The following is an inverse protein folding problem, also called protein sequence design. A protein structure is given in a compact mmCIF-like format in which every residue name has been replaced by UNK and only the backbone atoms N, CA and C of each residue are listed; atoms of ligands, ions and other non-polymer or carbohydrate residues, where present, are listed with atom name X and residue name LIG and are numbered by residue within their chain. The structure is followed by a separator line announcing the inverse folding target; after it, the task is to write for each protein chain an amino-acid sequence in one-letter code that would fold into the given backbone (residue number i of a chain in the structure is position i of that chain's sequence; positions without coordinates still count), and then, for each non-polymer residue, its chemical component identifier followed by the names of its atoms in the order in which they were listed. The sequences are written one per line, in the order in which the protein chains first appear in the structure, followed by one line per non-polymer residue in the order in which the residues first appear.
data_IF_707847275243
#
_entry.id   IF_707847275243
#
_cell.length_a   1.000
_cell.length_b   1.000
_cell.length_c   1.000
_cell.angle_alpha   90.00
_cell.angle_beta   90.00
_cell.angle_gamma   90.00
#
_symmetry.space_group_name_H-M   'P 1'
#
loop_
_entity.id
_entity.type
_entity.pdbx_description
1 polymer ?
#
# COMPACT_ATOMS: atom_id res chain seq x y z
N UNK A 1 8.33 -26.67 -17.21
CA UNK A 1 7.99 -26.31 -16.10
C UNK A 1 6.75 -25.80 -15.44
N UNK A 2 5.81 -26.71 -14.92
CA UNK A 2 3.99 -25.81 -15.02
C UNK A 2 4.13 -25.50 -13.47
N UNK A 3 4.67 -26.10 -12.47
CA UNK A 3 5.09 -25.63 -10.95
C UNK A 3 6.30 -24.91 -10.48
N UNK A 4 6.30 -23.85 -10.18
CA UNK A 4 7.86 -23.28 -9.65
C UNK A 4 8.08 -23.90 -8.82
N UNK A 5 9.07 -23.41 -8.17
CA UNK A 5 9.97 -23.85 -7.04
C UNK A 5 8.74 -24.04 -6.03
N UNK A 6 8.72 -25.48 -5.51
CA UNK A 6 7.75 -25.00 -4.02
C UNK A 6 7.95 -24.41 -2.40
N UNK A 7 9.37 -24.14 -3.10
CA UNK A 7 9.77 -23.22 -1.39
C UNK A 7 10.15 -21.48 -1.80
N UNK A 8 9.88 -21.26 -3.14
CA UNK A 8 8.79 -19.87 -3.09
C UNK A 8 7.52 -19.58 -2.76
N UNK A 9 7.25 -18.58 -2.46
CA UNK A 9 6.20 -18.30 -1.61
C UNK A 9 6.00 -16.31 -1.93
N UNK A 10 4.78 -15.80 -1.80
CA UNK A 10 4.34 -14.65 -1.81
C UNK A 10 3.81 -14.19 -0.85
N UNK A 11 4.52 -13.25 0.34
CA UNK A 11 4.05 -12.61 1.53
C UNK A 11 3.49 -11.29 1.61
N UNK A 12 2.13 -11.02 1.43
CA UNK A 12 1.80 -9.57 1.70
C UNK A 12 1.68 -9.02 2.94
N UNK A 13 2.48 -7.98 3.39
CA UNK A 13 2.35 -7.07 4.16
C UNK A 13 1.97 -5.65 4.32
N UNK A 14 1.31 -5.16 5.28
CA UNK A 14 0.86 -3.57 5.29
C UNK A 14 -0.64 -3.72 5.36
N UNK A 15 -1.11 -2.60 5.25
CA UNK A 15 -2.61 -2.14 5.15
C UNK A 15 -3.20 -1.48 3.59
N UNK A 16 -4.25 -2.77 3.11
CA UNK A 16 -4.91 -2.16 1.60
C UNK A 16 -6.11 -1.69 1.59
N UNK A 17 -6.84 -1.08 2.79
CA UNK A 17 -7.64 0.03 2.85
C UNK A 17 -6.72 1.32 2.74
N UNK A 18 -5.58 1.18 3.19
CA UNK A 18 -4.96 2.91 3.72
C UNK A 18 -3.87 2.26 2.40
N UNK A 19 -3.70 2.06 1.45
CA UNK A 19 -2.67 1.11 -0.08
C UNK A 19 -1.67 1.51 1.02
N UNK A 20 -1.21 0.50 1.75
CA UNK A 20 0.10 0.78 2.11
C UNK A 20 0.89 -0.64 2.65
N UNK A 21 0.70 -1.53 1.20
CA UNK A 21 1.21 -2.70 1.30
C UNK A 21 2.53 -3.27 0.32
N UNK A 22 2.72 -4.00 1.05
CA UNK A 22 4.39 -5.15 0.10
C UNK A 22 4.10 -6.05 0.20
N UNK A 23 4.28 -6.56 -1.06
CA UNK A 23 4.71 -7.94 -1.74
C UNK A 23 6.01 -7.98 -1.61
N UNK A 24 6.44 -9.62 -1.13
CA UNK A 24 7.62 -10.31 -0.62
C UNK A 24 7.64 -11.53 -1.44
N UNK A 25 9.02 -11.41 -2.12
CA UNK A 25 9.52 -12.71 -2.44
C UNK A 25 9.92 -13.28 -0.87
N UNK A 26 9.43 -14.58 -0.60
CA UNK A 26 10.44 -15.48 0.80
C UNK A 26 10.46 -16.95 -0.24
N UNK A 27 11.41 -17.57 0.54
CA UNK A 27 11.75 -19.00 0.36
C UNK A 27 11.71 -19.69 1.92
N UNK A 28 11.55 -20.51 1.87
CA UNK A 28 11.44 -21.80 3.22
C UNK A 28 12.66 -21.54 3.64
N UNK A 29 13.77 -21.53 2.58
CA UNK A 29 15.37 -21.94 3.17
C UNK A 29 15.72 -20.72 3.98
N UNK A 30 15.17 -19.46 3.51
CA UNK A 30 16.22 -17.90 4.05
C UNK A 30 14.86 -16.86 4.92
N UNK A 31 15.37 -16.39 5.89
CA UNK A 31 14.66 -15.30 6.37
C UNK A 31 14.51 -14.20 5.93
N UNK A 32 15.13 -14.06 4.45
CA UNK A 32 15.47 -12.41 4.06
C UNK A 32 13.55 -12.78 3.54
N UNK A 33 12.96 -11.72 3.24
CA UNK A 33 11.92 -11.33 2.76
C UNK A 33 12.55 -10.15 1.68
N UNK A 34 12.07 -10.65 0.66
CA UNK A 34 12.48 -9.48 -0.71
C UNK A 34 11.39 -8.65 -1.18
N UNK A 35 11.71 -7.07 -1.32
CA UNK A 35 9.80 -6.58 -1.78
C UNK A 35 10.42 -6.83 -3.41
N UNK A 36 9.15 -7.42 -3.75
CA UNK A 36 9.08 -7.87 -5.70
C UNK A 36 7.55 -6.58 -6.01
N UNK A 37 7.11 -6.14 -5.28
CA UNK A 37 5.80 -4.94 -5.39
C UNK A 37 5.67 -4.44 -4.07
N UNK A 38 5.05 -3.05 -4.81
CA UNK A 38 4.79 -2.27 -3.50
C UNK A 38 3.31 -1.37 -4.20
N UNK A 39 2.46 -1.58 -3.25
CA UNK A 39 1.66 -0.39 -3.29
C UNK A 39 1.00 0.95 -2.41
N UNK A 40 0.79 2.01 -2.70
CA UNK A 40 1.04 3.15 -2.60
C UNK A 40 -0.17 4.08 -2.45
N UNK A 41 -0.84 4.38 -1.85
CA UNK A 41 -1.56 5.68 -1.64
C UNK A 41 -1.25 7.03 -2.74
N UNK A 42 -2.03 7.58 -3.84
CA UNK A 42 -1.63 8.43 -4.27
C UNK A 42 -2.29 9.45 -3.45
N UNK A 43 -1.60 10.64 -3.70
CA UNK A 43 -2.05 11.93 -3.13
C UNK A 43 -1.70 12.77 -4.13
N UNK A 44 -2.27 13.97 -4.43
CA UNK A 44 -2.12 14.53 -5.14
C UNK A 44 -1.13 16.05 -4.71
N UNK A 45 0.43 15.97 -5.22
CA UNK A 45 1.60 16.66 -4.88
C UNK A 45 0.81 18.19 -4.45
N UNK A 46 0.03 18.88 -4.86
CA UNK A 46 -0.06 20.24 -4.91
C UNK A 46 -1.06 20.62 -3.42
N UNK A 47 -2.10 19.62 -3.34
CA UNK A 47 -2.85 19.81 -2.82
C UNK A 47 -2.82 18.66 -1.53
N UNK A 48 -2.22 18.18 -1.51
CA UNK A 48 -1.82 17.01 -0.53
C UNK A 48 -3.29 16.03 -0.05
N UNK A 49 -4.34 16.36 -1.27
CA UNK A 49 -5.39 15.43 -0.91
C UNK A 49 -5.39 14.02 -1.69
N UNK A 50 -5.87 13.01 -1.34
CA UNK A 50 -5.78 11.92 -1.36
C UNK A 50 -6.81 11.81 -2.77
N UNK A 51 -6.37 11.46 -3.77
CA UNK A 51 -7.43 10.43 -5.31
C UNK A 51 -7.91 9.60 -4.62
N UNK A 52 -9.07 9.14 -5.39
CA UNK A 52 -10.11 8.38 -4.92
C UNK A 52 -9.68 6.78 -4.74
N UNK A 53 -10.19 5.66 -3.89
CA UNK A 53 -9.88 4.66 -4.05
C UNK A 53 -8.78 4.08 -4.96
N UNK A 54 -9.69 4.04 -6.10
CA UNK A 54 -9.33 3.36 -7.05
C UNK A 54 -7.97 4.21 -7.77
N UNK A 55 -7.22 5.51 -7.30
CA UNK A 55 -6.21 5.97 -7.69
C UNK A 55 -5.10 5.80 -6.98
N UNK A 56 -4.39 4.93 -7.42
CA UNK A 56 -3.09 4.32 -6.53
C UNK A 56 -2.06 3.86 -7.54
N UNK A 57 -0.44 3.50 -6.90
CA UNK A 57 0.68 3.28 -7.93
C UNK A 57 0.81 2.32 -7.28
N UNK A 58 1.04 1.53 -7.84
CA UNK A 58 1.89 -0.08 -8.12
C UNK A 58 3.25 -0.31 -8.44
N UNK A 59 4.05 0.10 -7.70
CA UNK A 59 5.73 -0.18 -7.93
C UNK A 59 6.14 -1.81 -8.19
N UNK A 60 6.23 -1.66 -9.27
CA UNK A 60 6.97 -3.30 -9.13
C UNK A 60 8.62 -3.27 -9.61
N UNK A 61 8.85 -4.23 -9.23
CA UNK A 61 10.59 -4.61 -9.69
C UNK A 61 10.80 -5.02 -10.75
N UNK A 62 12.02 -4.73 -11.63
CA UNK A 62 12.20 -5.18 -12.77
C UNK A 62 11.85 -6.28 -12.75
N UNK A 63 11.29 -7.22 -14.05
CA UNK A 63 11.29 -8.50 -14.31
C UNK A 63 9.93 -9.06 -13.20
N UNK A 64 9.35 -8.50 -12.22
CA UNK A 64 8.40 -9.43 -11.72
C UNK A 64 6.96 -8.70 -12.77
N UNK A 65 6.18 -10.25 -12.76
CA UNK A 65 4.99 -10.29 -13.63
C UNK A 65 3.93 -9.22 -13.28
N UNK A 66 3.59 -7.68 -14.10
CA UNK A 66 2.67 -6.87 -13.38
C UNK A 66 1.22 -7.56 -13.82
N UNK A 67 0.83 -8.17 -14.60
CA UNK A 67 -0.08 -9.20 -14.65
C UNK A 67 -0.71 -9.99 -13.24
N UNK A 68 0.25 -10.90 -13.04
CA UNK A 68 0.12 -11.21 -11.90
C UNK A 68 0.38 -10.15 -10.53
N UNK A 69 0.81 -9.24 -10.40
CA UNK A 69 0.92 -8.35 -9.27
C UNK A 69 -0.29 -7.74 -9.52
N UNK A 70 -1.35 -7.54 -10.35
CA UNK A 70 -2.45 -7.05 -10.86
C UNK A 70 -3.44 -7.64 -10.19
N UNK A 71 -3.37 -9.43 -10.50
CA UNK A 71 -4.19 -10.15 -10.04
C UNK A 71 -4.27 -10.25 -8.33
N UNK A 72 -3.05 -10.05 -7.74
CA UNK A 72 -3.07 -9.88 -6.46
C UNK A 72 -4.00 -8.31 -6.05
N UNK A 73 -3.50 -7.96 -6.57
CA UNK A 73 -4.65 -6.46 -6.42
C UNK A 73 -6.35 -6.56 -6.59
N UNK A 74 -6.54 -7.46 -7.29
CA UNK A 74 -7.92 -7.26 -7.22
C UNK A 74 -8.26 -8.19 -6.33
N UNK A 75 -7.68 -9.43 -6.27
CA UNK A 75 -7.88 -10.35 -4.82
C UNK A 75 -7.88 -9.22 -3.59
N UNK A 76 -6.94 -9.00 -3.03
CA UNK A 76 -7.31 -7.70 -2.24
C UNK A 76 -8.60 -7.09 -2.25
N UNK A 77 -9.09 -6.62 -3.34
CA UNK A 77 -9.81 -5.53 -3.31
C UNK A 77 -11.22 -6.14 -3.07
N UNK A 78 -11.37 -7.33 -3.48
CA UNK A 78 -12.61 -8.46 -3.42
C UNK A 78 -12.49 -8.55 -1.89
N UNK A 79 -11.24 -8.79 -1.38
CA UNK A 79 -11.21 -8.82 0.43
C UNK A 79 -11.43 -7.92 1.08
N UNK A 80 -11.39 -6.34 0.51
CA UNK A 80 -11.72 -5.89 1.13
C UNK A 80 -12.68 -4.77 0.49
N UNK A 81 -13.57 -4.88 0.12
CA UNK A 81 -14.41 -4.57 -0.78
C UNK A 81 -15.51 -3.76 0.38
N UNK A 82 -15.90 -4.22 1.19
CA UNK A 82 -17.01 -4.01 2.24
C UNK A 82 -16.55 -3.12 3.39
N UNK A 83 -15.24 -2.93 3.29
CA UNK A 83 -14.48 -2.14 4.21
C UNK A 83 -14.79 -0.73 4.14
N UNK A 84 -16.05 -0.12 4.54
CA UNK A 84 -16.09 1.44 4.79
C UNK A 84 -15.77 1.53 5.84
N UNK A 85 -14.27 1.77 5.92
CA UNK A 85 -13.35 2.32 7.23
C UNK A 85 -13.57 3.97 6.31
N UNK A 86 -14.66 4.63 7.29
CA UNK A 86 -14.58 6.34 7.25
C UNK A 86 -12.98 6.78 7.22
N UNK A 87 -12.22 7.58 6.38
CA UNK A 87 -11.24 8.15 6.52
C UNK A 87 -11.68 9.09 7.51
N UNK A 88 -11.69 8.56 9.07
CA UNK A 88 -11.20 9.66 10.15
C UNK A 88 -9.72 9.93 9.74
N UNK A 89 -9.31 11.07 8.76
CA UNK A 89 -8.68 11.91 8.73
C UNK A 89 -8.42 12.65 10.23
N UNK A 90 -7.61 12.17 10.92
CA UNK A 90 -7.47 13.01 12.12
C UNK A 90 -6.62 14.23 11.81
N UNK A 91 -7.76 15.06 11.53
CA UNK A 91 -7.19 16.96 11.59
C UNK A 91 -6.50 16.73 12.67
N UNK A 92 -4.65 16.80 12.70
CA UNK A 92 -3.93 17.85 13.35
C UNK A 92 -3.90 18.67 12.98
N UNK A 93 -4.92 19.56 13.96
CA UNK A 93 -4.91 20.98 13.74
C UNK A 93 -3.60 22.10 14.30
N UNK A 94 -2.76 22.55 13.35
CA UNK A 94 -2.17 23.13 13.64
C UNK A 94 -2.45 24.65 13.91
N UNK A 95 -3.41 25.10 14.46
CA UNK A 95 -3.47 26.70 15.20
C UNK A 95 -2.33 26.76 16.50
N UNK A 96 -1.15 27.22 15.88
CA UNK A 96 -0.38 28.64 16.43
C UNK A 96 -0.81 29.60 16.97
N UNK A 97 -1.46 29.41 18.09
CA UNK A 97 -1.84 30.86 18.43
C UNK A 97 -0.71 31.61 19.38
N UNK A 98 0.65 32.45 18.17
CA UNK A 98 0.83 32.79 18.94
C UNK A 98 0.21 34.38 19.41
N UNK A 99 -0.48 34.85 20.31
CA UNK A 99 -0.53 35.95 21.12
C UNK A 99 0.03 36.48 21.94
N UNK A 100 1.55 37.28 21.32
CA UNK A 100 2.27 38.38 22.42
C UNK A 100 1.18 39.03 22.10
N UNK A 101 0.23 39.87 23.56
CA UNK A 101 0.53 41.55 23.68
C UNK A 101 0.35 41.62 24.98
N UNK A 102 0.40 42.18 26.05
CA UNK A 102 0.97 42.77 27.35
C UNK A 102 -0.02 43.57 27.80
N UNK A 103 -0.82 42.97 29.05
CA UNK A 103 -0.95 44.20 30.12
C UNK A 103 -1.13 43.53 31.51
#
# INVERSE_FOLDING_TARGET
DVYGDPSQEYHIDGSYPHRCCTIYNTSLESSSKEPMAEIKRKVDPSTHVMLGKDVFLLCLRPGFDSAFAMALVLILDQMFDDADIDDDDTKEDPTNVALDSSS
#
